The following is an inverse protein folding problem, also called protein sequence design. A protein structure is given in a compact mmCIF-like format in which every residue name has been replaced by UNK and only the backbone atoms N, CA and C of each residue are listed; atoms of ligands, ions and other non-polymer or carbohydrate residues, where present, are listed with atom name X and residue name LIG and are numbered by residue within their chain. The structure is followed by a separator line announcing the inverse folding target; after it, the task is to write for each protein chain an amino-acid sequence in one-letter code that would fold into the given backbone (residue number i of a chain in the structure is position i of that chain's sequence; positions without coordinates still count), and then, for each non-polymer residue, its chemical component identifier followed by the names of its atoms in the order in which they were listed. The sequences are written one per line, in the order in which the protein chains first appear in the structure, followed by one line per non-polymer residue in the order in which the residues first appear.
data_IF_780671186093
#
_entry.id   IF_780671186093
#
_cell.length_a   1.000
_cell.length_b   1.000
_cell.length_c   1.000
_cell.angle_alpha   90.00
_cell.angle_beta   90.00
_cell.angle_gamma   90.00
#
_symmetry.space_group_name_H-M   'P 1'
#
loop_
_entity.id
_entity.type
_entity.pdbx_description
1 polymer ?
#
# COMPACT_ATOMS: atom_id res chain seq x y z
N UNK A 1 -2.30 26.26 23.46
CA UNK A 1 -3.08 25.54 21.98
C UNK A 1 -4.44 25.49 21.83
N UNK A 2 -5.17 25.82 20.85
CA UNK A 2 -6.51 25.74 20.77
C UNK A 2 -7.13 24.51 20.89
N UNK A 3 -8.56 24.20 20.93
CA UNK A 3 -8.66 23.12 21.48
C UNK A 3 -9.12 22.33 19.85
N UNK A 4 -8.35 20.92 20.22
CA UNK A 4 -8.67 19.84 18.95
C UNK A 4 -10.13 19.66 18.66
N UNK A 5 -10.68 20.07 17.52
CA UNK A 5 -12.27 19.65 17.13
C UNK A 5 -11.97 18.37 17.23
N UNK A 6 -12.79 17.20 16.26
CA UNK A 6 -13.12 16.17 16.01
C UNK A 6 -14.27 15.66 15.17
N UNK A 7 -13.97 14.96 13.84
CA UNK A 7 -14.84 14.58 12.89
C UNK A 7 -15.19 13.34 13.00
N UNK A 8 -16.58 12.87 13.27
CA UNK A 8 -16.67 11.26 13.33
C UNK A 8 -16.60 10.80 12.32
N UNK A 9 -16.12 9.62 11.59
CA UNK A 9 -16.09 8.85 10.48
C UNK A 9 -17.03 7.75 10.69
N UNK A 10 -18.03 6.90 10.22
CA UNK A 10 -18.53 5.74 10.65
C UNK A 10 -17.76 4.87 10.05
N UNK A 11 -17.88 3.48 10.88
CA UNK A 11 -17.01 2.86 11.32
C UNK A 11 -17.73 1.13 11.21
N UNK A 12 -17.02 0.24 10.52
CA UNK A 12 -18.06 -1.38 10.13
C UNK A 12 -16.81 -2.31 10.35
N UNK A 13 -16.95 -3.29 11.29
CA UNK A 13 -16.21 -5.07 10.91
C UNK A 13 -16.69 -5.63 10.14
N UNK A 14 -16.31 -5.94 8.74
CA UNK A 14 -16.73 -6.94 7.86
C UNK A 14 -15.97 -8.43 7.91
N UNK A 15 -16.65 -9.18 7.35
CA UNK A 15 -15.42 -10.88 7.38
C UNK A 15 -16.61 -11.51 7.91
N UNK A 16 -16.11 -12.71 8.06
CA UNK A 16 -14.33 -13.27 8.31
C UNK A 16 -13.86 -13.02 6.71
N UNK A 17 -13.08 -12.53 6.92
CA UNK A 17 -11.93 -13.06 5.26
C UNK A 17 -10.91 -13.94 5.45
N UNK A 18 -10.69 -14.97 4.78
CA UNK A 18 -9.74 -15.80 5.20
C UNK A 18 -8.25 -15.96 4.03
N UNK A 19 -7.64 -15.20 4.83
CA UNK A 19 -6.22 -15.19 4.46
C UNK A 19 -4.82 -15.92 4.82
N UNK A 20 -4.39 -16.80 3.31
CA UNK A 20 -3.30 -17.10 3.73
C UNK A 20 -1.89 -16.80 3.17
N UNK A 21 -0.93 -17.86 3.34
CA UNK A 21 0.37 -16.76 2.45
C UNK A 21 1.16 -17.22 3.25
N UNK A 22 2.86 -16.02 3.22
CA UNK A 22 4.15 -16.36 3.80
C UNK A 22 3.97 -15.38 4.95
N UNK A 23 2.97 -14.59 5.41
CA UNK A 23 2.57 -13.59 6.69
C UNK A 23 1.78 -13.79 7.29
N UNK A 24 0.51 -14.60 6.95
CA UNK A 24 -0.67 -14.58 7.82
C UNK A 24 -1.39 -16.06 7.19
N UNK A 25 -1.55 -16.93 7.98
CA UNK A 25 -2.86 -18.04 7.57
C UNK A 25 -4.16 -17.44 9.25
N UNK A 26 -4.95 -17.38 8.72
CA UNK A 26 -5.80 -16.38 9.52
C UNK A 26 -7.26 -16.27 8.89
N UNK A 27 -8.25 -16.58 9.76
CA UNK A 27 -9.59 -15.71 9.44
C UNK A 27 -10.05 -14.47 10.08
N UNK A 28 -10.20 -12.96 9.48
CA UNK A 28 -9.98 -12.06 10.12
C UNK A 28 -11.37 -11.38 9.90
N UNK A 29 -12.08 -10.55 10.99
CA UNK A 29 -12.51 -9.23 10.65
C UNK A 29 -11.67 -8.49 10.40
N UNK A 30 -12.48 -7.14 9.38
CA UNK A 30 -11.29 -5.64 9.11
C UNK A 30 -12.46 -4.74 9.33
N UNK A 31 -11.41 -3.61 10.09
CA UNK A 31 -12.32 -2.31 10.55
C UNK A 31 -12.52 -1.87 8.91
N UNK A 32 -13.43 -1.24 8.22
CA UNK A 32 -13.25 -0.25 7.26
C UNK A 32 -14.11 1.15 8.09
N UNK A 33 -13.58 2.61 7.56
CA UNK A 33 -14.31 3.82 7.99
C UNK A 33 -14.55 4.42 6.73
N UNK A 34 -15.58 4.50 6.58
CA UNK A 34 -15.84 5.35 5.11
C UNK A 34 -17.36 6.24 5.46
N UNK A 35 -17.79 7.13 4.59
CA UNK A 35 -18.86 7.52 4.39
C UNK A 35 -19.86 6.93 3.21
N UNK A 36 -18.80 6.43 2.20
CA UNK A 36 -19.65 5.43 1.03
C UNK A 36 -19.48 3.80 2.03
N UNK A 37 -21.01 4.16 2.21
CA UNK A 37 -21.74 3.00 3.15
C UNK A 37 -21.95 1.57 2.01
N UNK A 38 -22.06 1.86 0.04
CA UNK A 38 -21.33 0.65 -0.72
C UNK A 38 -20.68 -0.29 -0.27
N UNK A 39 -19.27 0.60 -0.31
CA UNK A 39 -18.24 -0.34 0.39
C UNK A 39 -18.28 -1.51 0.80
N UNK A 40 -18.91 -1.08 2.31
CA UNK A 40 -18.95 -2.14 3.64
C UNK A 40 -19.33 -3.63 2.50
N UNK A 41 -20.51 -3.30 2.03
CA UNK A 41 -21.40 -4.91 1.18
C UNK A 41 -20.53 -5.09 0.06
N UNK A 42 -20.04 -4.36 -0.59
CA UNK A 42 -18.97 -4.84 -1.26
C UNK A 42 -17.83 -5.91 -0.84
N UNK A 43 -16.95 -5.10 0.21
CA UNK A 43 -16.06 -5.85 0.67
C UNK A 43 -16.65 -7.10 1.20
N UNK A 44 -17.48 -7.20 1.90
CA UNK A 44 -18.34 -8.43 2.50
C UNK A 44 -19.17 -9.28 1.45
N UNK A 45 -19.07 -9.09 0.34
CA UNK A 45 -19.20 -10.55 -0.63
C UNK A 45 -17.97 -10.99 -0.89
N UNK A 46 -17.29 -10.19 -1.42
CA UNK A 46 -15.90 -10.95 -1.53
C UNK A 46 -14.87 -11.72 -0.44
N UNK A 47 -15.37 -11.32 0.91
CA UNK A 47 -14.79 -11.64 1.90
C UNK A 47 -15.97 -13.32 2.18
N UNK A 48 -16.87 -12.90 2.09
CA UNK A 48 -17.72 -14.73 1.69
C UNK A 48 -17.17 -15.32 0.73
N UNK A 49 -16.81 -14.94 -0.49
CA UNK A 49 -16.00 -15.12 -1.78
C UNK A 49 -14.97 -15.88 -1.00
N UNK A 50 -14.15 -15.02 -0.18
CA UNK A 50 -12.94 -15.76 0.01
C UNK A 50 -12.47 -17.31 1.17
N UNK A 51 -14.08 -17.24 2.22
CA UNK A 51 -14.05 -18.34 2.93
C UNK A 51 -14.70 -19.85 2.28
N UNK A 52 -15.54 -19.34 0.73
CA UNK A 52 -15.88 -20.83 -0.01
C UNK A 52 -14.66 -21.20 -0.60
N UNK A 53 -13.31 -20.38 -0.91
CA UNK A 53 -12.32 -21.14 -1.55
C UNK A 53 -11.64 -21.78 -0.61
N UNK A 54 -11.24 -23.05 -0.84
CA UNK A 54 -10.01 -23.70 -0.43
C UNK A 54 -9.35 -23.03 0.62
N UNK A 55 -8.29 -22.13 -0.40
CA UNK A 55 -7.08 -21.53 0.44
C UNK A 55 -8.10 -20.09 0.71
N UNK A 56 -8.52 -19.61 0.49
CA UNK A 56 -9.19 -18.37 0.64
C UNK A 56 -8.17 -17.48 0.15
N UNK A 57 -7.92 -15.71 0.45
CA UNK A 57 -6.97 -14.76 -0.64
C UNK A 57 -5.75 -15.41 -0.01
N UNK A 58 -4.40 -16.06 -0.75
CA UNK A 58 -3.53 -15.83 -0.69
C UNK A 58 -2.71 -14.50 -0.85
N UNK A 59 -2.26 -14.15 0.37
CA UNK A 59 -1.38 -12.74 0.30
C UNK A 59 -0.33 -12.97 0.51
N UNK A 60 0.99 -12.57 -0.13
CA UNK A 60 1.84 -12.93 -0.81
C UNK A 60 3.12 -11.72 -0.77
N UNK A 61 3.84 -11.75 0.39
CA UNK A 61 4.69 -10.55 0.93
C UNK A 61 6.06 -10.39 0.05
N UNK A 62 6.03 -9.49 -1.28
CA UNK A 62 7.25 -9.67 -2.04
C UNK A 62 8.66 -8.99 -1.69
N UNK A 63 8.32 -7.72 -1.50
CA UNK A 63 9.30 -6.91 -0.95
C UNK A 63 8.82 -5.60 0.10
N UNK A 64 9.38 -5.44 1.21
CA UNK A 64 8.95 -4.34 2.23
C UNK A 64 10.65 -3.36 1.94
N UNK A 65 10.56 -1.70 1.80
CA UNK A 65 11.31 -0.77 1.95
C UNK A 65 10.66 0.18 2.22
N UNK A 66 10.81 1.48 3.03
CA UNK A 66 11.31 2.29 2.87
C UNK A 66 11.72 3.33 2.65
N UNK A 67 11.85 4.44 1.75
CA UNK A 67 12.54 5.43 0.95
C UNK A 67 12.73 7.02 1.81
N UNK A 68 13.47 7.53 1.75
CA UNK A 68 14.50 8.64 1.44
C UNK A 68 14.92 9.56 0.39
N UNK A 69 14.73 10.44 0.14
CA UNK A 69 15.71 11.28 -1.13
C UNK A 69 16.15 12.21 -0.58
N UNK A 70 17.78 12.41 -0.79
CA UNK A 70 18.20 13.41 -0.45
C UNK A 70 18.81 13.97 -2.01
N UNK A 71 19.11 15.34 -2.33
CA UNK A 71 19.78 15.58 -3.15
C UNK A 71 21.10 16.97 -3.00
N UNK A 72 22.10 17.02 -3.55
CA UNK A 72 23.33 17.78 -3.97
C UNK A 72 23.67 18.54 -4.92
N UNK A 73 24.08 19.78 -4.55
CA UNK A 73 24.63 20.65 -5.88
C UNK A 73 25.93 20.19 -6.27
N UNK A 74 26.43 20.82 -7.38
CA UNK A 74 27.93 21.10 -7.71
C UNK A 74 28.25 22.10 -8.45
N UNK A 75 29.30 22.28 -8.85
CA UNK A 75 29.56 23.21 -10.13
C UNK A 75 29.08 23.05 -11.73
N UNK A 76 29.53 21.39 -11.86
CA UNK A 76 29.30 20.86 -13.30
C UNK A 76 28.55 19.16 -13.09
N UNK A 77 28.37 18.67 -14.00
CA UNK A 77 27.69 17.03 -13.63
C UNK A 77 29.01 16.15 -13.54
N UNK A 78 30.20 16.45 -13.80
CA UNK A 78 31.34 15.63 -13.67
C UNK A 78 31.94 15.59 -12.09
N UNK A 79 31.76 16.78 -11.48
CA UNK A 79 31.94 16.42 -9.89
C UNK A 79 31.34 16.13 -9.13
N UNK A 80 29.72 16.04 -9.42
CA UNK A 80 28.41 15.02 -9.19
C UNK A 80 29.04 13.82 -9.04
N UNK A 81 29.30 13.23 -10.82
CA UNK A 81 29.86 11.64 -10.73
C UNK A 81 31.13 11.57 -10.02
N UNK A 82 31.97 11.71 -10.24
CA UNK A 82 33.46 11.61 -8.73
C UNK A 82 32.60 11.91 -7.50
N UNK A 83 32.02 12.62 -6.97
CA UNK A 83 31.50 12.35 -5.55
C UNK A 83 30.50 10.97 -5.56
N UNK A 84 29.62 10.93 -6.45
CA UNK A 84 28.54 9.38 -6.65
C UNK A 84 29.68 7.91 -6.77
N UNK A 85 31.11 8.45 -7.55
CA UNK A 85 31.42 7.37 -7.36
C UNK A 85 32.35 6.83 -6.10
N UNK A 86 32.68 7.96 -5.34
CA UNK A 86 33.57 7.62 -3.89
C UNK A 86 32.43 7.45 -2.69
N UNK A 87 31.21 7.80 -3.42
CA UNK A 87 30.23 7.82 -1.98
C UNK A 87 29.87 6.04 -2.37
N UNK A 88 29.90 5.62 -3.62
CA UNK A 88 29.25 4.15 -3.72
C UNK A 88 30.53 3.05 -3.45
N UNK A 89 31.86 3.67 -3.22
CA UNK A 89 32.71 2.33 -2.55
C UNK A 89 32.79 2.38 -1.44
N UNK A 90 31.78 3.43 -0.82
CA UNK A 90 32.21 3.64 0.95
C UNK A 90 30.51 3.35 1.20
N UNK A 91 29.53 3.05 0.70
CA UNK A 91 28.51 2.11 1.05
C UNK A 91 28.02 1.56 1.96
N UNK A 92 29.58 0.84 2.70
CA UNK A 92 29.74 0.23 4.15
C UNK A 92 29.55 1.71 5.15
N UNK A 93 30.08 2.87 4.97
CA UNK A 93 29.85 3.53 5.72
C UNK A 93 28.64 4.25 6.40
N UNK A 94 28.06 4.30 4.95
CA UNK A 94 26.35 5.08 4.99
C UNK A 94 25.68 3.70 5.91
N UNK A 95 26.00 2.34 6.04
CA UNK A 95 24.96 1.22 6.76
C UNK A 95 25.49 1.54 7.85
N UNK A 96 26.97 1.97 8.98
CA UNK A 96 27.23 2.15 10.15
C UNK A 96 26.58 3.36 10.20
N UNK A 97 26.23 4.70 9.80
CA UNK A 97 25.62 5.48 9.81
C UNK A 97 24.22 5.78 10.56
N UNK A 98 23.47 4.38 9.31
CA UNK A 98 22.23 4.76 9.09
C UNK A 98 21.34 4.30 10.60
N UNK A 99 22.15 2.90 11.10
CA UNK A 99 22.48 2.11 12.06
C UNK A 99 22.79 2.90 13.61
N UNK A 100 23.51 4.16 13.82
CA UNK A 100 23.42 4.25 14.85
C UNK A 100 22.13 5.65 15.05
N UNK A 101 21.34 5.61 13.84
CA UNK A 101 20.29 6.55 14.18
C UNK A 101 19.24 6.05 14.66
N UNK A 102 19.18 4.67 14.50
CA UNK A 102 17.65 3.79 15.43
C UNK A 102 18.50 2.43 15.23
N UNK A 103 17.52 1.35 16.30
CA UNK A 103 18.19 0.39 16.20
C UNK A 103 17.19 -0.56 15.28
N UNK A 104 16.13 0.19 14.97
CA UNK A 104 14.85 -0.18 13.96
C UNK A 104 14.96 -0.29 12.68
N UNK A 105 15.91 0.55 12.16
CA UNK A 105 16.37 1.00 10.86
C UNK A 105 17.57 0.55 10.44
N UNK A 106 17.55 -0.23 9.17
CA UNK A 106 19.04 -0.90 8.41
C UNK A 106 18.84 -0.21 7.42
N UNK A 107 19.74 -0.03 6.70
CA UNK A 107 20.04 0.55 5.29
C UNK A 107 19.64 -0.74 4.56
N UNK A 108 19.32 -0.72 3.02
CA UNK A 108 19.09 -1.70 2.00
C UNK A 108 20.16 -1.49 1.04
N UNK A 109 19.22 -0.42 0.34
CA UNK A 109 20.24 0.06 -1.06
C UNK A 109 20.25 1.87 -0.95
N UNK A 110 21.10 1.82 -1.94
CA UNK A 110 21.26 3.04 -2.57
C UNK A 110 21.35 3.34 -4.12
N UNK A 111 20.08 4.30 -4.32
CA UNK A 111 20.21 4.79 -5.56
C UNK A 111 20.34 5.86 -5.83
N UNK A 112 21.10 6.36 -7.35
CA UNK A 112 21.34 7.82 -7.27
C UNK A 112 20.60 8.01 -9.16
N UNK A 113 20.68 9.77 -9.19
CA UNK A 113 20.47 9.99 -10.98
C UNK A 113 21.32 11.44 -10.83
N UNK A 114 22.20 11.47 -11.42
CA UNK A 114 22.52 13.05 -11.79
C UNK A 114 21.69 13.41 -12.71
N UNK A 115 21.65 14.84 -12.88
CA UNK A 115 20.81 15.56 -13.86
C UNK A 115 21.25 16.67 -13.35
N UNK A 116 21.72 17.28 -14.68
CA UNK A 116 22.79 18.71 -14.80
C UNK A 116 23.61 18.72 -13.74
N UNK A 117 24.12 19.50 -12.64
CA UNK A 117 25.14 19.82 -11.31
C UNK A 117 24.43 19.07 -10.19
N UNK A 118 23.09 18.43 -10.31
CA UNK A 118 22.65 17.77 -9.03
C UNK A 118 22.96 16.32 -9.06
N UNK A 119 23.06 16.22 -7.81
CA UNK A 119 23.23 14.61 -7.52
C UNK A 119 22.33 14.12 -6.77
N UNK A 120 20.80 13.17 -7.41
CA UNK A 120 19.72 13.02 -6.45
C UNK A 120 20.42 11.41 -5.76
N UNK A 121 20.45 11.04 -4.16
CA UNK A 121 20.50 9.70 -3.80
C UNK A 121 19.39 9.64 -3.01
N UNK A 122 18.27 8.17 -3.63
CA UNK A 122 17.49 7.53 -3.07
C UNK A 122 18.04 6.33 -2.24
N UNK A 123 17.89 6.93 -1.05
CA UNK A 123 17.99 5.84 0.20
C UNK A 123 17.21 4.84 0.67
N UNK A 124 17.15 3.43 0.76
CA UNK A 124 16.31 2.34 1.25
C UNK A 124 16.45 1.87 2.04
N UNK A 125 15.34 1.67 3.34
CA UNK A 125 15.53 1.29 4.34
C UNK A 125 14.14 0.55 4.95
N UNK A 126 14.97 -0.47 6.05
CA UNK A 126 13.84 -1.56 6.70
C UNK A 126 13.43 -0.54 7.88
N UNK A 127 12.17 -0.52 8.40
CA UNK A 127 11.66 0.24 9.26
C UNK A 127 10.72 -0.18 10.81
N UNK A 128 10.99 -1.87 10.79
CA UNK A 128 10.53 -2.45 11.79
C UNK A 128 8.87 -2.45 11.36
N UNK A 129 8.15 -2.47 12.58
CA UNK A 129 6.70 -2.30 12.66
C UNK A 129 6.05 -0.69 12.26
N UNK A 130 7.14 0.15 12.18
CA UNK A 130 6.60 1.70 12.03
C UNK A 130 6.09 1.61 10.03
N UNK A 131 5.67 3.10 10.10
CA UNK A 131 5.26 3.40 8.49
C UNK A 131 6.60 3.49 7.88
N UNK A 132 7.60 4.44 8.92
CA UNK A 132 8.93 4.70 8.72
C UNK A 132 9.29 6.18 8.25
N UNK A 133 8.50 6.45 7.88
CA UNK A 133 8.57 7.89 7.28
C UNK A 133 9.52 8.95 8.47
N UNK A 134 9.62 9.15 9.51
CA UNK A 134 10.30 9.89 10.35
C UNK A 134 11.98 8.98 10.66
N UNK A 135 11.82 8.11 10.76
CA UNK A 135 12.57 6.69 10.86
C UNK A 135 13.96 7.37 9.48
N UNK A 136 13.10 7.06 8.40
CA UNK A 136 14.37 7.25 7.40
C UNK A 136 14.31 8.54 6.99
N UNK A 137 13.59 9.77 7.18
CA UNK A 137 14.35 11.17 7.65
C UNK A 137 15.54 11.35 8.31
N UNK A 138 15.26 11.10 9.57
CA UNK A 138 16.28 11.08 10.79
C UNK A 138 17.83 10.00 10.14
N UNK A 139 17.69 9.27 9.15
CA UNK A 139 18.93 8.43 8.69
C UNK A 139 18.93 8.95 7.68
N UNK A 140 18.32 9.66 7.23
CA UNK A 140 18.75 10.11 6.00
C UNK A 140 19.72 11.28 5.83
N UNK A 141 18.61 12.31 6.71
CA UNK A 141 19.63 13.55 7.12
C UNK A 141 21.47 13.28 8.12
N UNK A 142 20.93 12.24 8.78
CA UNK A 142 22.72 11.78 8.95
C UNK A 142 23.34 11.14 7.65
N UNK A 143 23.08 10.85 7.05
CA UNK A 143 23.89 10.46 5.83
C UNK A 143 23.96 11.52 4.96
N UNK A 144 22.95 12.59 4.88
CA UNK A 144 23.66 14.00 4.03
C UNK A 144 24.53 15.05 4.23
N UNK A 145 24.75 14.63 6.17
CA UNK A 145 25.72 15.56 6.72
C UNK A 145 26.76 15.23 6.58
N UNK A 146 27.30 13.70 6.87
CA UNK A 146 28.19 13.02 6.51
C UNK A 146 28.72 13.09 5.04
N UNK A 147 27.94 13.16 4.28
CA UNK A 147 28.38 13.52 2.62
C UNK A 147 28.69 14.75 2.44
N UNK A 148 28.05 16.09 3.56
CA UNK A 148 28.67 17.18 3.09
C UNK A 148 29.87 17.74 3.67
N UNK A 149 29.85 16.78 5.13
CA UNK A 149 31.69 16.77 5.60
C UNK A 149 32.25 15.75 4.81
N UNK A 150 32.10 15.05 4.30
CA UNK A 150 33.32 14.34 3.37
C UNK A 150 33.38 15.15 2.24
N UNK A 151 32.80 15.42 1.44
CA UNK A 151 32.61 16.64 0.26
C UNK A 151 32.42 17.87 0.13
N UNK A 152 33.36 18.73 0.50
CA UNK A 152 33.18 20.13 1.02
C UNK A 152 33.00 20.96 -0.47
N UNK A 153 32.95 20.24 -1.51
CA UNK A 153 32.88 20.68 -2.67
C UNK A 153 31.31 20.71 -3.17
N UNK A 154 30.37 19.67 -2.52
CA UNK A 154 28.96 19.27 -2.13
C UNK A 154 28.27 20.44 -1.58
N UNK A 155 27.67 21.14 -2.11
CA UNK A 155 26.38 21.83 -1.48
C UNK A 155 25.03 21.47 -1.29
N UNK A 156 24.47 21.48 0.42
CA UNK A 156 23.60 20.92 0.39
C UNK A 156 22.14 21.86 -0.70
N UNK A 157 20.99 20.71 -1.20
CA UNK A 157 20.24 21.08 -1.77
C UNK A 157 19.20 20.69 -1.44
N UNK A 158 18.25 19.60 -0.88
CA UNK A 158 17.49 18.82 0.40
C UNK A 158 17.16 17.57 0.76
N UNK A 159 16.91 17.56 1.83
CA UNK A 159 16.72 16.14 2.76
C UNK A 159 15.38 15.45 2.05
N UNK A 160 14.47 15.71 0.70
CA UNK A 160 13.74 15.46 0.12
C UNK A 160 13.27 15.86 -1.35
N UNK A 161 14.25 15.26 -2.17
CA UNK A 161 14.61 15.30 -3.73
C UNK A 161 13.42 14.80 -4.67
N UNK A 162 12.05 14.74 -3.80
CA UNK A 162 10.80 14.02 -4.64
C UNK A 162 11.29 12.86 -5.21
N UNK A 163 12.80 12.16 -5.64
CA UNK A 163 12.44 10.98 -6.04
C UNK A 163 12.01 9.59 -5.06
N UNK A 164 12.11 9.62 -3.81
CA UNK A 164 11.22 8.73 -2.77
C UNK A 164 10.38 7.94 -3.22
N UNK A 165 9.56 8.07 -3.83
CA UNK A 165 8.52 9.41 -3.84
C UNK A 165 7.51 9.45 -2.44
N UNK A 166 7.14 10.79 -2.07
CA UNK A 166 6.29 10.18 -0.84
C UNK A 166 5.07 11.69 -1.10
N UNK A 167 3.73 11.26 -0.88
CA UNK A 167 2.37 11.11 -1.56
C UNK A 167 2.22 12.24 -3.02
N UNK A 168 3.11 11.31 -3.82
CA UNK A 168 2.75 11.82 -5.03
C UNK A 168 2.77 10.28 -6.20
N UNK A 169 1.97 10.42 -6.93
CA UNK A 169 1.79 9.65 -8.28
C UNK A 169 3.09 9.33 -8.71
N UNK A 170 3.85 7.98 -8.84
CA UNK A 170 4.94 8.27 -9.61
C UNK A 170 5.43 6.62 -10.15
N UNK A 171 6.41 6.88 -11.01
CA UNK A 171 6.59 5.02 -11.40
C UNK A 171 7.67 4.48 -10.66
N UNK A 172 8.50 5.33 -10.04
CA UNK A 172 9.51 4.81 -9.22
C UNK A 172 9.30 3.71 -7.98
N UNK A 173 8.11 4.35 -7.49
CA UNK A 173 7.90 3.56 -6.30
C UNK A 173 7.20 2.24 -6.55
N UNK A 174 6.69 2.28 -7.23
CA UNK A 174 6.16 0.55 -7.91
C UNK A 174 7.25 0.30 -8.83
N UNK A 175 8.44 0.27 -9.72
CA UNK A 175 9.73 -0.01 -10.13
C UNK A 175 10.48 -0.35 -8.52
N UNK A 176 10.69 0.59 -8.24
CA UNK A 176 12.23 -0.01 -7.60
C UNK A 176 11.49 -0.34 -5.50
N UNK A 177 10.17 -0.04 -5.33
CA UNK A 177 10.17 -0.40 -4.24
C UNK A 177 9.54 0.69 -3.10
N UNK A 178 8.46 0.65 -2.45
CA UNK A 178 8.13 1.94 -1.34
C UNK A 178 7.09 1.25 -0.56
N UNK A 179 7.11 1.26 1.03
CA UNK A 179 6.41 0.64 1.75
C UNK A 179 6.56 -1.07 1.99
N UNK A 180 5.16 -1.82 1.59
CA UNK A 180 4.97 -3.02 1.35
C UNK A 180 4.44 -3.28 0.40
N UNK A 181 5.55 -4.49 -0.48
CA UNK A 181 4.95 -4.80 -1.93
C UNK A 181 4.04 -6.11 -1.41
N UNK A 182 2.71 -6.54 -1.78
CA UNK A 182 2.06 -7.40 -1.77
C UNK A 182 1.06 -7.65 -3.18
N UNK A 183 0.83 -9.11 -3.27
CA UNK A 183 0.04 -9.99 -4.15
C UNK A 183 -0.52 -10.26 -3.22
N UNK A 184 -2.26 -10.08 -3.74
CA UNK A 184 -3.36 -10.53 -2.96
C UNK A 184 -3.63 -11.55 -3.76
N UNK A 185 -4.08 -12.96 -4.27
CA UNK A 185 -4.78 -13.61 -4.82
C UNK A 185 -6.04 -14.85 -4.86
N UNK A 186 -6.61 -15.06 -5.71
CA UNK A 186 -8.06 -15.98 -5.31
C UNK A 186 -7.95 -16.79 -6.18
N UNK A 187 -8.31 -18.08 -6.15
CA UNK A 187 -8.93 -18.76 -7.66
C UNK A 187 -10.26 -19.47 -7.14
N UNK A 188 -11.17 -19.20 -7.94
CA UNK A 188 -12.58 -19.04 -7.66
C UNK A 188 -13.07 -19.78 -8.58
N UNK A 189 -13.64 -21.35 -8.04
CA UNK A 189 -14.54 -22.02 -9.23
C UNK A 189 -15.76 -21.06 -9.86
N UNK A 190 -16.27 -21.74 -11.16
CA UNK A 190 -16.89 -21.10 -12.06
C UNK A 190 -18.54 -20.83 -11.20
N UNK A 191 -19.06 -22.15 -10.54
CA UNK A 191 -20.06 -22.54 -9.56
C UNK A 191 -20.44 -20.79 -8.63
N UNK A 192 -19.37 -20.86 -7.79
CA UNK A 192 -19.12 -19.78 -7.37
C UNK A 192 -19.33 -18.18 -7.74
N UNK A 193 -18.50 -18.39 -8.82
CA UNK A 193 -18.69 -16.91 -9.67
C UNK A 193 -20.16 -16.95 -10.27
N UNK A 194 -20.94 -17.44 -10.32
CA UNK A 194 -21.93 -17.52 -10.95
C UNK A 194 -23.15 -17.32 -9.79
N UNK A 195 -22.92 -17.80 -8.92
CA UNK A 195 -23.92 -17.98 -7.70
C UNK A 195 -24.41 -16.89 -6.77
N UNK A 196 -22.83 -16.77 -6.69
CA UNK A 196 -22.72 -14.99 -5.82
C UNK A 196 -21.80 -13.72 -6.15
N UNK A 197 -21.38 -14.31 -7.27
CA UNK A 197 -21.01 -13.13 -8.02
C UNK A 197 -21.57 -12.50 -9.17
N UNK A 198 -22.74 -13.30 -9.38
CA UNK A 198 -23.68 -13.48 -10.34
C UNK A 198 -23.16 -13.24 -11.71
N UNK A 199 -22.44 -13.42 -12.23
CA UNK A 199 -21.34 -13.41 -13.46
C UNK A 199 -20.57 -14.74 -13.63
N UNK A 200 -20.06 -14.64 -14.89
CA UNK A 200 -19.11 -15.87 -15.48
C UNK A 200 -17.59 -15.14 -15.40
N UNK A 201 -16.52 -16.30 -15.20
CA UNK A 201 -15.36 -16.05 -15.22
C UNK A 201 -14.79 -15.11 -16.09
N UNK A 202 -15.24 -15.89 -17.39
CA UNK A 202 -15.22 -14.75 -19.20
C UNK A 202 -15.43 -13.30 -18.73
N UNK A 203 -16.23 -12.94 -18.51
CA UNK A 203 -16.74 -11.66 -18.42
C UNK A 203 -16.04 -10.88 -17.32
N UNK A 204 -15.86 -11.57 -16.02
CA UNK A 204 -14.93 -10.78 -15.36
C UNK A 204 -13.26 -10.55 -16.04
N UNK A 205 -12.72 -11.68 -16.59
CA UNK A 205 -11.45 -11.48 -17.31
C UNK A 205 -11.31 -10.58 -18.51
N UNK A 206 -12.28 -10.52 -19.15
CA UNK A 206 -12.83 -9.43 -20.67
C UNK A 206 -12.93 -8.20 -19.72
N UNK A 207 -13.26 -7.70 -19.10
CA UNK A 207 -14.00 -6.78 -18.08
C UNK A 207 -12.88 -5.91 -17.80
N UNK A 208 -12.19 -7.08 -16.79
CA UNK A 208 -10.74 -6.74 -16.17
C UNK A 208 -10.05 -5.69 -17.43
N UNK A 209 -9.87 -6.89 -18.25
CA UNK A 209 -8.60 -6.54 -19.31
C UNK A 209 -9.15 -5.19 -20.58
N UNK A 210 -10.26 -5.10 -20.23
CA UNK A 210 -11.37 -3.61 -21.52
C UNK A 210 -11.10 -2.38 -20.27
N UNK A 211 -10.88 -2.15 -18.85
CA UNK A 211 -11.28 -1.63 -18.23
C UNK A 211 -9.96 -1.07 -17.74
N UNK A 212 -9.89 -2.24 -16.31
CA UNK A 212 -8.43 -1.64 -15.79
C UNK A 212 -7.12 -1.59 -16.55
N UNK A 213 -7.03 -2.16 -17.58
CA UNK A 213 -5.94 -2.71 -18.74
C UNK A 213 -5.77 -1.45 -19.78
N UNK A 214 -6.96 -1.50 -20.57
CA UNK A 214 -6.70 -0.66 -21.85
C UNK A 214 -7.76 0.74 -21.45
N UNK A 215 -8.36 1.20 -20.68
CA UNK A 215 -8.82 2.00 -20.27
C UNK A 215 -7.86 2.86 -19.57
N UNK A 216 -7.04 1.79 -18.63
CA UNK A 216 -6.16 2.89 -18.07
C UNK A 216 -4.91 3.42 -18.63
N UNK A 217 -4.25 2.72 -19.48
CA UNK A 217 -3.56 2.53 -20.19
C UNK A 217 -3.96 4.40 -21.67
N UNK A 218 -5.41 3.79 -22.00
CA UNK A 218 -5.86 5.54 -22.77
C UNK A 218 -5.51 6.52 -22.00
N UNK A 219 -5.85 6.40 -20.49
CA UNK A 219 -6.16 7.83 -19.68
C UNK A 219 -4.80 8.26 -19.39
N UNK A 220 -3.49 7.13 -19.61
CA UNK A 220 -2.13 7.78 -19.04
C UNK A 220 -1.72 7.19 -17.51
N UNK A 221 -2.62 6.10 -17.31
CA UNK A 221 -2.38 5.96 -15.47
C UNK A 221 -1.52 5.32 -15.70
N UNK A 222 -0.35 5.61 -14.59
CA UNK A 222 0.70 5.66 -13.87
C UNK A 222 0.96 4.29 -12.83
N UNK A 223 0.90 2.99 -13.35
CA UNK A 223 0.64 2.22 -12.55
C UNK A 223 -0.73 1.87 -11.71
N UNK A 224 -1.15 2.27 -12.13
CA UNK A 224 -2.80 2.46 -11.37
C UNK A 224 -4.01 1.51 -12.44
N UNK A 225 -3.88 -0.27 -12.89
CA UNK A 225 -4.66 -0.17 -13.48
C UNK A 225 -5.76 -1.32 -12.38
N UNK A 226 -6.81 -1.08 -11.85
CA UNK A 226 -7.60 -1.09 -10.95
C UNK A 226 -8.53 -0.07 -10.90
N UNK A 227 -9.75 -0.61 -10.12
CA UNK A 227 -11.07 -0.08 -10.35
C UNK A 227 -10.86 0.90 -9.37
N UNK A 228 -10.90 0.09 -8.12
CA UNK A 228 -11.22 1.41 -6.72
C UNK A 228 -9.95 0.94 -5.57
N UNK A 229 -9.19 0.61 -6.16
CA UNK A 229 -8.19 0.31 -4.42
C UNK A 229 -8.08 0.98 -3.48
N UNK A 230 -8.17 2.70 -3.64
CA UNK A 230 -7.82 3.87 -3.12
C UNK A 230 -9.30 4.06 -1.58
N UNK A 231 -10.84 2.87 -2.64
CA UNK A 231 -11.87 3.06 -1.22
C UNK A 231 -11.75 2.12 -0.24
N UNK A 232 -10.74 1.07 -0.43
CA UNK A 232 -10.59 -0.08 0.42
C UNK A 232 -9.65 0.25 1.27
N UNK A 233 -8.13 0.86 0.81
CA UNK A 233 -7.16 1.67 1.58
C UNK A 233 -7.85 3.05 2.36
N UNK A 234 -8.37 3.80 1.63
CA UNK A 234 -8.90 4.66 2.80
C UNK A 234 -9.97 4.73 3.52
N UNK A 235 -10.56 3.64 3.67
CA UNK A 235 -11.43 2.93 4.80
C UNK A 235 -10.59 2.68 6.00
N UNK A 236 -9.59 1.27 5.04
CA UNK A 236 -8.73 1.11 6.12
C UNK A 236 -7.85 1.81 7.10
N UNK A 237 -6.99 2.70 6.00
CA UNK A 237 -6.04 3.64 6.50
C UNK A 237 -7.03 4.54 7.71
N UNK A 238 -7.92 5.15 7.70
CA UNK A 238 -9.15 5.67 8.71
C UNK A 238 -9.01 5.13 9.84
N UNK A 239 -9.17 3.72 9.23
CA UNK A 239 -9.99 2.74 10.61
C UNK A 239 -8.86 2.30 11.17
N UNK A 240 -7.29 2.38 11.02
CA UNK A 240 -5.90 1.87 11.53
C UNK A 240 -4.97 2.42 11.96
N UNK A 241 -5.56 3.88 11.48
CA UNK A 241 -5.29 5.41 11.74
C UNK A 241 -3.57 5.31 11.54
N UNK A 242 -3.65 4.86 10.02
CA UNK A 242 -2.20 5.24 9.09
C UNK A 242 -2.82 6.78 8.54
N UNK A 243 -1.71 7.10 7.97
CA UNK A 243 -1.35 8.71 7.16
C UNK A 243 -1.79 8.47 6.03
N UNK A 244 -3.46 8.79 5.56
CA UNK A 244 -4.46 8.64 4.88
C UNK A 244 -3.79 9.31 3.38
N UNK A 245 -3.14 10.79 3.37
CA UNK A 245 -2.42 10.83 1.80
C UNK A 245 -1.08 10.16 1.27
N UNK A 246 -0.66 8.84 2.20
CA UNK A 246 -0.06 7.90 1.34
C UNK A 246 -1.21 6.90 0.49
N UNK A 247 -2.79 7.19 0.70
CA UNK A 247 -3.24 6.74 -0.23
C UNK A 247 -2.74 6.87 -1.76
N UNK A 248 -2.34 8.23 -2.38
CA UNK A 248 -1.48 8.49 -3.70
C UNK A 248 -0.50 7.13 -4.21
N UNK A 249 -0.09 7.00 -3.07
CA UNK A 249 1.00 5.66 -3.90
C UNK A 249 0.71 4.38 -3.13
N UNK A 250 -0.25 4.44 -2.53
CA UNK A 250 -0.65 2.75 -2.29
C UNK A 250 -1.97 2.21 -3.11
N UNK A 251 -2.34 3.64 -3.66
CA UNK A 251 -3.61 3.04 -5.03
C UNK A 251 -2.91 3.09 -6.01
N UNK A 252 -1.62 3.21 -6.68
CA UNK A 252 -0.67 2.20 -7.68
C UNK A 252 -1.36 0.75 -7.31
N UNK A 253 -1.43 0.41 -8.36
CA UNK A 253 -1.56 -1.19 -8.55
C UNK A 253 -1.79 -2.19 -9.89
N UNK A 254 -2.28 -3.32 -9.80
CA UNK A 254 -2.50 -3.91 -10.84
C UNK A 254 -3.51 -4.78 -10.25
N UNK A 255 -4.52 -4.97 -11.25
CA UNK A 255 -5.49 -6.15 -10.78
C UNK A 255 -5.34 -6.97 -12.27
N UNK A 256 -4.95 -8.45 -11.89
CA UNK A 256 -5.10 -9.27 -12.64
C UNK A 256 -5.91 -10.27 -12.98
N UNK A 257 -6.74 -10.63 -14.56
CA UNK A 257 -7.80 -11.71 -14.14
C UNK A 257 -7.75 -12.80 -15.24
N UNK A 258 -7.82 -14.06 -15.16
CA UNK A 258 -7.36 -14.95 -16.31
C UNK A 258 -8.07 -16.14 -15.85
N UNK A 259 -8.71 -17.41 -16.85
CA UNK A 259 -8.99 -18.17 -16.84
C UNK A 259 -8.22 -19.52 -16.53
N UNK A 260 -8.42 -20.01 -15.19
CA UNK A 260 -7.36 -21.14 -15.26
C UNK A 260 -8.49 -22.34 -15.29
N UNK A 261 -8.17 -23.13 -16.22
CA UNK A 261 -8.66 -24.08 -16.77
C UNK A 261 -10.73 -23.41 -16.98
N UNK A 262 -11.69 -23.67 -15.82
CA UNK A 262 -12.97 -23.20 -15.65
C UNK A 262 -13.02 -22.20 -14.53
N UNK A 263 -12.18 -21.86 -14.01
CA UNK A 263 -11.76 -21.63 -12.49
C UNK A 263 -11.50 -19.99 -13.23
N UNK A 264 -11.78 -18.42 -12.50
CA UNK A 264 -11.23 -17.67 -12.17
C UNK A 264 -10.07 -17.59 -11.46
N UNK A 265 -8.65 -17.12 -12.24
CA UNK A 265 -8.20 -16.57 -11.06
C UNK A 265 -8.32 -15.38 -11.27
N UNK A 266 -8.28 -14.24 -9.75
CA UNK A 266 -8.24 -13.49 -9.40
C UNK A 266 -7.25 -12.79 -8.62
N UNK A 267 -6.13 -11.31 -9.02
CA UNK A 267 -5.54 -10.93 -7.97
C UNK A 267 -5.29 -9.67 -8.25
N UNK A 268 -4.83 -9.15 -7.04
CA UNK A 268 -4.17 -7.43 -6.86
C UNK A 268 -2.39 -7.41 -6.70
N UNK A 269 -1.86 -6.94 -7.26
CA UNK A 269 -0.74 -6.53 -6.81
C UNK A 269 -1.05 -5.43 -5.92
N UNK A 270 -0.54 -4.92 -4.79
CA UNK A 270 -0.51 -3.74 -4.12
C UNK A 270 1.40 -3.40 -4.12
N UNK A 271 2.05 -2.93 -5.09
CA UNK A 271 3.57 -2.63 -4.59
C UNK A 271 3.67 -1.39 -3.53
N UNK A 272 3.09 -0.34 -3.17
CA UNK A 272 2.82 0.69 -1.82
C UNK A 272 2.32 0.68 -0.89
N UNK A 273 2.63 -0.44 -0.04
CA UNK A 273 1.36 0.06 1.03
C UNK A 273 2.21 0.12 2.08
N UNK A 274 1.98 1.65 2.25
CA UNK A 274 2.85 2.33 3.20
C UNK A 274 1.83 2.50 4.60
N UNK A 275 2.15 1.95 5.72
CA UNK A 275 1.47 1.58 6.77
C UNK A 275 2.06 1.26 8.46
N UNK A 276 1.88 1.30 8.86
CA UNK A 276 2.49 0.71 10.48
C UNK A 276 1.78 0.52 11.61
N UNK A 277 2.09 -0.31 12.31
CA UNK A 277 1.47 -0.81 13.70
C UNK A 277 2.01 -0.08 14.83
N UNK A 278 2.93 0.91 14.87
CA UNK A 278 3.72 1.96 15.78
C UNK A 278 3.64 3.40 14.90
N UNK A 279 3.63 4.60 15.85
CA UNK A 279 3.35 5.83 15.27
C UNK A 279 2.79 6.66 15.84
N UNK A 280 2.42 7.65 15.38
CA UNK A 280 1.41 8.90 15.14
C UNK A 280 -0.18 8.02 15.17
N UNK A 281 -1.19 8.80 15.84
CA UNK A 281 -2.18 8.00 15.36
C UNK A 281 -2.95 6.67 16.24
N UNK A 282 -1.74 6.18 16.49
CA UNK A 282 -2.18 4.73 17.27
C UNK A 282 -2.28 4.98 19.00
N UNK A 283 -1.98 5.78 19.17
CA UNK A 283 -2.60 6.55 21.05
C UNK A 283 -3.77 6.52 20.91
N UNK A 284 -4.56 6.89 19.82
CA UNK A 284 -6.10 6.85 20.24
C UNK A 284 -6.85 5.50 20.23
N UNK A 285 -7.66 5.50 21.01
CA UNK A 285 -8.25 4.46 22.04
C UNK A 285 -9.24 3.31 20.77
N UNK A 286 -9.71 3.77 20.12
CA UNK A 286 -10.30 3.24 19.32
C UNK A 286 -9.40 2.21 18.20
N UNK A 287 -8.44 2.97 17.94
CA UNK A 287 -7.39 2.45 16.94
C UNK A 287 -6.47 1.81 17.34
N UNK A 288 -6.28 1.86 18.66
CA UNK A 288 -5.76 0.94 19.69
C UNK A 288 -6.27 -0.31 19.69
N UNK A 289 -7.64 -0.47 19.72
CA UNK A 289 -8.62 -1.40 20.26
C UNK A 289 -8.56 -1.79 18.54
N UNK A 290 -8.70 -1.78 17.73
CA UNK A 290 -9.21 -1.95 16.29
C UNK A 290 -7.92 -2.87 16.05
N UNK A 291 -6.72 -2.29 16.27
CA UNK A 291 -4.98 -2.76 15.96
C UNK A 291 -5.20 -4.33 16.81
N UNK A 292 -5.11 -4.02 17.93
CA UNK A 292 -5.58 -5.33 18.90
C UNK A 292 -6.47 -6.47 18.62
N UNK A 293 -7.68 -6.10 17.40
CA UNK A 293 -8.42 -6.97 17.69
C UNK A 293 -8.03 -7.54 15.92
N UNK A 294 -7.58 -6.71 15.22
CA UNK A 294 -6.40 -7.46 14.02
C UNK A 294 -5.53 -8.08 14.43
N UNK A 295 -4.81 -8.19 15.42
CA UNK A 295 -3.92 -9.20 15.70
C UNK A 295 -2.77 -8.75 15.46
N UNK A 296 -2.25 -6.95 15.03
CA UNK A 296 -1.29 -6.66 14.90
C UNK A 296 -0.63 -5.39 16.18
N UNK A 297 -0.99 -6.05 17.26
CA UNK A 297 -0.09 -5.42 18.52
C UNK A 297 0.34 -6.65 19.33
N UNK A 298 0.67 -7.83 18.93
CA UNK A 298 1.04 -8.60 19.52
C UNK A 298 2.66 -8.77 19.67
N UNK A 299 3.10 -9.36 20.87
CA UNK A 299 4.28 -9.81 21.16
C UNK A 299 5.35 -10.79 19.88
N UNK A 300 5.82 -9.90 18.58
CA UNK A 300 6.47 -10.69 17.73
C UNK A 300 7.50 -10.44 17.59
N UNK A 301 8.48 -10.74 16.30
CA UNK A 301 9.65 -10.00 15.64
C UNK A 301 9.07 -8.73 15.04
N UNK A 302 10.37 -8.02 14.93
CA UNK A 302 9.98 -6.47 14.86
C UNK A 302 9.74 -6.80 13.17
N UNK A 303 9.31 -6.06 12.98
CA UNK A 303 8.29 -5.81 11.49
C UNK A 303 7.21 -6.77 11.38
N UNK A 304 7.27 -7.61 12.00
CA UNK A 304 5.99 -9.15 11.92
C UNK A 304 4.13 -8.38 11.79
N UNK A 305 4.17 -7.29 12.94
CA UNK A 305 3.14 -6.77 12.75
C UNK A 305 2.62 -6.37 11.94
N UNK A 306 3.63 -5.05 11.43
CA UNK A 306 3.25 -4.39 10.27
C UNK A 306 2.94 -5.17 8.91
N UNK A 307 3.42 -6.45 9.19
CA UNK A 307 3.35 -7.08 7.43
C UNK A 307 2.08 -7.38 7.85
N UNK A 308 1.55 -8.62 8.98
CA UNK A 308 0.28 -8.54 9.01
C UNK A 308 -0.60 -7.99 8.68
N UNK A 309 -0.73 -6.76 9.10
CA UNK A 309 -1.84 -5.34 8.58
C UNK A 309 -1.47 -5.04 7.16
N UNK A 310 -0.34 -5.39 6.81
CA UNK A 310 -0.53 -5.09 4.81
C UNK A 310 -0.90 -6.19 4.65
N UNK A 311 -0.88 -7.05 5.43
CA UNK A 311 -1.73 -8.70 4.14
C UNK A 311 -3.18 -8.70 4.67
N UNK A 312 -3.28 -8.19 5.62
CA UNK A 312 -5.30 -7.91 5.60
C UNK A 312 -5.79 -6.95 4.72
N UNK A 313 -4.26 -5.41 4.82
CA UNK A 313 -5.23 -4.40 4.07
C UNK A 313 -4.98 -5.34 2.35
N UNK A 314 -4.13 -6.11 1.94
CA UNK A 314 -3.92 -6.52 0.58
C UNK A 314 -5.57 -7.25 0.21
N UNK A 315 -5.71 -8.01 1.18
CA UNK A 315 -6.83 -8.85 1.19
C UNK A 315 -8.06 -8.41 1.16
N UNK A 316 -8.20 -7.54 2.22
CA UNK A 316 -9.37 -6.17 1.53
C UNK A 316 -9.59 -5.47 0.47
N UNK A 317 -8.36 -5.24 -0.42
CA UNK A 317 -8.27 -4.37 -1.53
C UNK A 317 -8.91 -5.67 -2.28
N UNK A 318 -8.69 -6.86 -2.53
CA UNK A 318 -8.80 -7.91 -3.26
C UNK A 318 -9.90 -8.34 -3.17
N UNK A 319 -11.08 -8.01 -1.93
CA UNK A 319 -12.24 -8.42 -1.58
C UNK A 319 -13.23 -7.36 -2.23
N UNK A 320 -13.13 -5.94 -2.16
CA UNK A 320 -13.44 -4.98 -2.50
C UNK A 320 -12.99 -5.04 -4.19
N UNK A 321 -11.74 -5.15 -4.78
CA UNK A 321 -11.90 -5.06 -6.03
C UNK A 321 -12.76 -5.88 -6.98
N UNK A 322 -12.72 -6.79 -6.56
CA UNK A 322 -13.44 -8.55 -6.73
C UNK A 322 -15.17 -8.27 -6.71
N UNK A 323 -15.42 -7.97 -5.95
CA UNK A 323 -17.02 -7.76 -6.13
C UNK A 323 -17.20 -6.33 -6.88
N UNK A 324 -16.48 -5.41 -7.00
CA UNK A 324 -17.07 -4.05 -7.91
C UNK A 324 -16.82 -4.57 -9.60
N UNK A 325 -15.79 -5.16 -9.88
CA UNK A 325 -15.54 -5.78 -11.37
C UNK A 325 -17.06 -6.61 -11.35
N UNK A 326 -17.19 -7.94 -10.74
CA UNK A 326 -18.08 -8.59 -10.56
C UNK A 326 -19.55 -7.68 -11.22
N UNK A 327 -19.66 -6.69 -10.27
CA UNK A 327 -20.90 -5.76 -10.25
C UNK A 327 -21.14 -4.87 -11.60
N UNK A 328 -20.13 -4.59 -12.17
CA UNK A 328 -20.13 -3.78 -13.34
C UNK A 328 -20.02 -4.79 -14.79
N UNK A 329 -20.01 -6.34 -14.31
CA UNK A 329 -20.14 -6.94 -15.82
C UNK A 329 -21.89 -7.26 -15.85
N UNK A 330 -22.79 -6.75 -14.80
CA UNK A 330 -24.08 -6.97 -15.19
C UNK A 330 -24.63 -5.08 -15.23
N UNK A 331 -24.97 -5.17 -16.41
CA UNK A 331 -25.94 -3.75 -17.03
C UNK A 331 -26.61 -3.43 -15.87
N UNK A 332 -25.73 -2.06 -15.00
CA UNK A 332 -27.64 -1.57 -13.74
C UNK A 332 -26.86 -2.24 -12.84
N UNK A 333 -26.42 -3.25 -12.21
CA UNK A 333 -25.97 -3.72 -10.97
C UNK A 333 -25.90 -2.61 -9.90
N UNK A 334 -24.47 -1.88 -10.59
CA UNK A 334 -24.10 -1.19 -9.57
C UNK A 334 -24.57 0.48 -8.97
N UNK A 335 -25.50 0.55 -10.49
CA UNK A 335 -26.46 1.75 -9.85
C UNK A 335 -27.63 1.68 -8.76
N UNK A 336 -28.07 0.35 -8.84
CA UNK A 336 -29.02 0.26 -8.38
C UNK A 336 -28.61 -0.22 -6.66
N UNK A 337 -27.60 -1.01 -6.50
CA UNK A 337 -26.86 -0.87 -5.66
C UNK A 337 -26.51 0.08 -4.40
N UNK A 338 -26.10 0.94 -5.20
CA UNK A 338 -26.12 2.69 -4.66
C UNK A 338 -27.06 2.87 -4.06
N UNK A 339 -28.32 2.78 -4.86
CA UNK A 339 -29.39 3.60 -4.46
C UNK A 339 -30.15 3.45 -3.62
N UNK A 340 -30.01 1.19 -3.67
CA UNK A 340 -30.95 0.70 -2.49
C UNK A 340 -30.30 1.19 -1.21
N UNK A 341 -29.11 0.94 -0.93
CA UNK A 341 -28.22 0.77 0.16
C UNK A 341 -27.72 2.15 0.52
N UNK A 342 -27.74 3.72 0.07
CA UNK A 342 -28.16 4.48 0.64
C UNK A 342 -29.53 5.10 1.38
N UNK A 343 -30.46 4.83 0.14
CA UNK A 343 -31.82 4.96 0.91
C UNK A 343 -32.38 4.16 2.20
N UNK A 344 -31.41 2.76 2.39
CA UNK A 344 -31.91 2.04 3.60
C UNK A 344 -30.97 2.63 4.87
N UNK A 345 -29.78 3.52 4.44
CA UNK A 345 -29.05 4.08 5.71
C UNK A 345 -30.12 5.53 5.98
N UNK A 346 -30.52 6.33 4.92
CA UNK A 346 -31.02 7.17 5.27
C UNK A 346 -32.24 7.09 5.73
N UNK A 347 -33.02 6.04 5.84
CA UNK A 347 -34.37 5.77 6.50
C UNK A 347 -34.00 5.06 7.90
N UNK A 348 -32.89 4.33 8.00
CA UNK A 348 -32.56 4.30 9.98
C UNK A 348 -33.76 3.10 10.40
N UNK A 349 -34.00 1.74 9.99
CA UNK A 349 -34.12 0.29 10.58
C UNK A 349 -32.36 -0.04 10.49
#
# INVERSE_FOLDING_TARGET
MKKISTISVPMRWIGPIKITGNVVQDQVNVPLATYEYPLWNSVKRGAYISMLCQDGIRATLIDERMTRSIFFETEHAEMALKALQEITIRKKEIEQIVEQTSQFTRFIQLHSQIAANLLFLRLEFSTGDASGHNMVTKAADAVMTWILSQWTYLRYGSISGNICSDKKATAINGIMGRGKNFVAEITINRQICQKYLRTSPENIVRLNTHKNLIGTFLAGGIRSANAHFANMLLAYYLATGQDAANIVEGSQGLTYAQLQDDSLYFSCTIPNLILGCLGNGKNIPAIKKNLAELGCTEKRKNGENARRLAAICAATVLCGELSLIAAQTNPGELMKAHLLLERMHLNGE
#
